data_IF_562188846605
#
_entry.id   IF_562188846605
#
_cell.length_a   1.000
_cell.length_b   1.000
_cell.length_c   1.000
_cell.angle_alpha   90.00
_cell.angle_beta   90.00
_cell.angle_gamma   90.00
#
_symmetry.space_group_name_H-M   'P 1'
#
loop_
_entity.id
_entity.type
_entity.pdbx_description
1 polymer ?
#
# COMPACT_ATOMS: atom_id res chain seq x y z
N UNK A 1 63.29 64.17 -6.74
CA UNK A 1 62.60 63.18 -7.47
C UNK A 1 62.68 61.72 -7.76
N UNK A 2 64.06 60.95 -7.38
CA UNK A 2 63.75 59.79 -7.99
C UNK A 2 63.48 58.98 -6.76
N UNK A 3 63.25 59.22 -5.33
CA UNK A 3 62.57 58.73 -4.26
C UNK A 3 61.18 58.74 -4.41
N UNK A 4 60.96 59.71 -5.21
CA UNK A 4 59.12 59.52 -5.47
C UNK A 4 58.39 59.02 -6.06
N UNK A 5 59.22 58.36 -7.32
CA UNK A 5 58.43 57.51 -8.12
C UNK A 5 59.05 56.03 -7.58
N UNK A 6 59.71 56.06 -6.98
CA UNK A 6 60.02 54.95 -6.66
C UNK A 6 59.02 54.22 -5.75
N UNK A 7 58.53 55.51 -4.99
CA UNK A 7 57.73 55.31 -4.05
C UNK A 7 56.30 54.84 -4.96
N UNK A 8 55.88 55.86 -5.20
CA UNK A 8 54.96 55.52 -6.82
C UNK A 8 54.75 54.38 -7.26
N UNK A 9 56.13 54.14 -7.88
CA UNK A 9 55.93 52.48 -8.60
C UNK A 9 55.57 51.42 -7.44
N UNK A 10 56.28 51.47 -6.40
CA UNK A 10 56.25 50.23 -5.00
C UNK A 10 54.35 50.33 -4.79
N UNK A 11 54.04 51.54 -4.68
CA UNK A 11 52.55 51.61 -4.51
C UNK A 11 51.51 50.94 -5.31
N UNK A 12 51.81 51.29 -6.77
CA UNK A 12 51.29 50.74 -7.73
C UNK A 12 51.31 49.01 -8.02
N UNK A 13 52.35 48.60 -7.74
CA UNK A 13 52.70 47.45 -7.97
C UNK A 13 52.13 46.48 -6.63
N UNK A 14 51.69 47.37 -5.44
CA UNK A 14 51.36 46.68 -4.52
C UNK A 14 49.81 46.63 -4.78
N UNK A 15 49.41 47.92 -4.98
CA UNK A 15 47.63 47.71 -5.56
C UNK A 15 47.35 46.66 -7.10
N UNK A 16 48.22 46.69 -7.70
CA UNK A 16 47.82 45.61 -8.25
C UNK A 16 47.59 44.21 -8.20
N UNK A 17 48.69 43.75 -7.03
CA UNK A 17 49.18 42.23 -6.59
C UNK A 17 47.89 41.93 -5.43
N UNK A 18 47.19 42.88 -4.71
CA UNK A 18 46.21 42.86 -4.17
C UNK A 18 44.66 42.93 -4.64
N UNK A 19 45.00 43.43 -6.23
CA UNK A 19 43.02 43.45 -7.15
C UNK A 19 43.19 42.50 -8.09
N UNK A 20 45.02 41.68 -7.83
CA UNK A 20 44.63 40.56 -8.68
C UNK A 20 43.98 39.39 -7.95
N UNK A 21 45.00 39.58 -6.39
CA UNK A 21 44.58 38.68 -5.60
C UNK A 21 42.68 38.40 -5.27
N UNK A 22 42.22 39.66 -5.33
CA UNK A 22 41.30 39.97 -4.62
C UNK A 22 40.49 39.90 -5.92
N UNK A 23 40.45 39.55 -7.33
CA UNK A 23 39.83 38.95 -8.78
C UNK A 23 39.79 37.50 -8.58
N UNK A 24 40.75 37.02 -8.17
CA UNK A 24 41.07 35.15 -8.05
C UNK A 24 40.15 34.93 -7.10
N UNK A 25 40.66 35.23 -5.80
CA UNK A 25 39.21 34.81 -4.77
C UNK A 25 38.16 35.39 -4.74
N UNK A 26 37.04 36.11 -5.42
CA UNK A 26 36.29 36.04 -6.16
C UNK A 26 35.38 35.53 -6.73
N UNK A 27 36.54 35.04 -7.85
CA UNK A 27 36.37 34.02 -8.90
C UNK A 27 35.97 32.91 -8.41
N UNK A 28 37.06 32.40 -7.59
CA UNK A 28 36.98 30.90 -6.76
C UNK A 28 35.37 30.80 -5.59
N UNK A 29 35.37 32.09 -5.21
CA UNK A 29 34.30 32.35 -4.18
C UNK A 29 32.51 31.93 -5.71
N UNK A 30 32.83 32.26 -6.20
CA UNK A 30 31.51 32.36 -7.20
C UNK A 30 31.37 31.08 -7.60
N UNK A 31 32.34 30.14 -8.94
CA UNK A 31 32.51 28.82 -8.95
C UNK A 31 32.11 27.97 -7.72
N UNK A 32 32.18 27.87 -6.58
CA UNK A 32 32.37 27.45 -5.39
C UNK A 32 30.58 27.22 -5.16
N UNK A 33 29.88 28.17 -4.94
CA UNK A 33 28.68 29.19 -5.07
C UNK A 33 27.59 28.19 -6.07
N UNK A 34 28.49 28.63 -7.36
CA UNK A 34 27.92 27.65 -8.70
C UNK A 34 27.44 26.38 -8.66
N UNK A 35 28.60 25.79 -8.36
CA UNK A 35 29.00 24.07 -8.27
C UNK A 35 28.17 23.45 -7.07
N UNK A 36 27.76 24.36 -5.69
CA UNK A 36 27.40 23.60 -5.06
C UNK A 36 25.58 24.35 -4.83
N UNK A 37 25.06 25.05 -5.66
CA UNK A 37 23.86 25.48 -6.21
C UNK A 37 23.23 24.49 -7.33
N UNK A 38 23.97 24.47 -8.02
CA UNK A 38 23.85 23.06 -9.10
C UNK A 38 23.77 21.81 -8.80
N UNK A 39 24.71 21.47 -7.69
CA UNK A 39 24.16 19.92 -7.12
C UNK A 39 23.33 20.28 -6.15
N UNK A 40 22.83 21.24 -5.55
CA UNK A 40 21.19 21.11 -5.05
C UNK A 40 20.39 20.89 -5.59
N UNK A 41 20.41 21.76 -6.78
CA UNK A 41 19.45 21.96 -7.73
C UNK A 41 19.38 20.18 -8.10
N UNK A 42 20.66 19.73 -9.10
CA UNK A 42 20.35 18.46 -9.33
C UNK A 42 19.86 17.49 -8.16
N UNK A 43 20.07 17.46 -7.14
CA UNK A 43 19.64 16.63 -5.89
C UNK A 43 17.75 16.98 -5.63
N UNK A 44 17.84 18.53 -5.46
CA UNK A 44 16.24 18.43 -5.78
C UNK A 44 15.20 18.03 -6.91
N UNK A 45 15.94 17.47 -8.30
CA UNK A 45 15.43 17.43 -9.27
C UNK A 45 15.29 15.77 -9.38
N UNK A 46 16.42 15.20 -8.37
CA UNK A 46 16.62 13.85 -8.30
C UNK A 46 15.37 13.19 -7.24
N UNK A 47 15.46 13.48 -6.29
CA UNK A 47 13.89 14.02 -5.04
C UNK A 47 12.96 13.89 -6.09
N UNK A 48 12.62 14.72 -6.99
CA UNK A 48 11.49 15.00 -7.47
C UNK A 48 11.16 13.97 -8.75
N UNK A 49 11.91 13.31 -9.49
CA UNK A 49 11.84 12.54 -9.96
C UNK A 49 11.65 10.61 -9.59
N UNK A 50 12.58 11.10 -8.26
CA UNK A 50 12.03 9.46 -6.73
C UNK A 50 10.71 9.59 -6.86
N UNK A 51 9.97 11.02 -6.26
CA UNK A 51 9.47 10.82 -5.61
C UNK A 51 7.72 10.62 -7.04
N UNK A 52 7.88 11.14 -7.97
CA UNK A 52 7.20 10.78 -9.48
C UNK A 52 7.21 9.28 -9.43
N UNK A 53 8.36 8.88 -9.44
CA UNK A 53 8.48 7.46 -9.79
C UNK A 53 7.28 6.67 -8.90
N UNK A 54 7.63 7.13 -7.68
CA UNK A 54 7.31 6.38 -6.56
C UNK A 54 5.56 6.20 -6.97
N UNK A 55 5.20 7.64 -7.00
CA UNK A 55 3.91 7.93 -7.23
C UNK A 55 3.13 6.95 -8.47
N UNK A 56 3.73 6.74 -9.26
CA UNK A 56 3.47 6.33 -10.74
C UNK A 56 3.47 4.94 -10.12
N UNK A 57 4.41 4.46 -9.68
CA UNK A 57 4.06 2.88 -9.02
C UNK A 57 3.11 2.82 -7.73
N UNK A 58 2.87 3.42 -7.13
CA UNK A 58 1.47 3.34 -6.51
C UNK A 58 0.48 3.63 -7.15
N UNK A 59 0.28 4.70 -7.96
CA UNK A 59 -0.89 4.59 -8.90
C UNK A 59 -1.08 3.65 -9.94
N UNK A 60 -0.40 2.27 -10.33
CA UNK A 60 -0.29 1.34 -10.66
C UNK A 60 -0.34 0.31 -10.29
N UNK A 61 0.01 0.15 -9.00
CA UNK A 61 -0.43 -0.46 -7.98
C UNK A 61 -2.17 -0.31 -7.24
N UNK A 62 -2.49 0.96 -7.63
CA UNK A 62 -3.91 0.81 -7.22
C UNK A 62 -4.98 1.17 -8.32
N UNK A 63 -4.64 1.14 -9.61
CA UNK A 63 -5.06 0.79 -10.68
C UNK A 63 -5.40 -0.56 -11.22
N UNK A 64 -5.93 -1.14 -10.45
CA UNK A 64 -6.54 -2.23 -10.96
C UNK A 64 -7.68 -1.70 -11.99
N UNK A 65 -7.26 -1.87 -13.05
CA UNK A 65 -7.82 -1.74 -14.35
C UNK A 65 -9.37 -1.77 -14.32
N UNK A 66 -10.30 -1.04 -14.14
CA UNK A 66 -11.73 -0.79 -14.58
C UNK A 66 -11.89 -1.43 -15.75
N UNK A 67 -11.73 -2.60 -16.08
CA UNK A 67 -12.84 -3.28 -17.14
C UNK A 67 -14.15 -3.16 -16.87
N UNK A 68 -14.75 -2.02 -17.73
CA UNK A 68 -15.88 -2.24 -17.82
C UNK A 68 -16.37 -3.24 -19.22
N UNK A 69 -16.81 -4.95 -18.84
CA UNK A 69 -17.39 -5.05 -19.60
C UNK A 69 -18.85 -5.63 -18.99
N UNK A 70 -20.02 -5.61 -19.77
CA UNK A 70 -21.20 -5.46 -18.93
C UNK A 70 -21.67 -7.10 -18.63
N UNK A 71 -22.20 -7.50 -17.37
CA UNK A 71 -22.41 -8.31 -16.86
C UNK A 71 -23.37 -7.92 -15.94
N UNK A 72 -24.74 -7.54 -14.96
CA UNK A 72 -25.17 -7.80 -13.77
C UNK A 72 -24.23 -7.04 -12.51
N UNK A 73 -24.71 -5.46 -12.91
CA UNK A 73 -23.52 -4.91 -11.20
C UNK A 73 -24.21 -5.16 -10.02
N UNK A 74 -23.44 -6.03 -9.75
CA UNK A 74 -22.99 -6.87 -8.50
C UNK A 74 -22.49 -5.62 -7.76
N UNK A 75 -22.52 -4.81 -7.26
CA UNK A 75 -21.43 -3.78 -6.87
C UNK A 75 -20.27 -4.50 -6.05
N UNK A 76 -18.78 -4.54 -6.64
CA UNK A 76 -17.68 -5.28 -6.12
C UNK A 76 -17.26 -4.66 -4.67
N UNK A 77 -17.60 -5.92 -3.83
CA UNK A 77 -17.25 -5.57 -2.65
C UNK A 77 -18.70 -6.53 -2.27
N UNK A 78 -19.39 -6.91 -2.70
CA UNK A 78 -21.08 -7.74 -2.35
C UNK A 78 -20.85 -8.89 -2.57
N UNK A 79 -21.31 -10.03 -1.29
CA UNK A 79 -21.59 -11.48 -1.66
C UNK A 79 -23.75 -10.84 -1.68
N UNK A 80 -23.53 -12.23 -2.57
CA UNK A 80 -25.47 -11.76 -2.42
C UNK A 80 -25.91 -13.44 -2.50
N UNK A 81 -26.71 -13.97 -1.67
CA UNK A 81 -27.34 -15.49 -1.45
C UNK A 81 -28.23 -15.83 -2.54
N UNK A 82 -27.84 -16.29 -3.74
CA UNK A 82 -28.46 -16.54 -5.39
C UNK A 82 -29.32 -17.91 -4.84
N UNK A 83 -28.79 -18.71 -3.93
CA UNK A 83 -29.90 -20.12 -3.58
C UNK A 83 -30.05 -20.02 -2.41
N UNK A 84 -31.46 -20.32 -1.49
CA UNK A 84 -31.66 -21.27 -0.22
C UNK A 84 -32.31 -22.48 -0.42
N UNK A 85 -31.44 -23.29 -0.31
CA UNK A 85 -32.49 -24.74 -0.02
C UNK A 85 -32.33 -24.90 1.25
N UNK A 86 -33.36 -25.69 1.83
CA UNK A 86 -33.12 -26.07 3.28
C UNK A 86 -33.70 -28.03 3.02
N UNK A 87 -32.39 -28.24 3.40
CA UNK A 87 -33.00 -29.81 3.51
C UNK A 87 -33.13 -30.60 4.75
N UNK A 88 -34.16 -30.92 5.13
CA UNK A 88 -34.51 -31.67 6.79
C UNK A 88 -34.24 -32.95 6.56
N UNK A 89 -33.36 -33.85 6.85
CA UNK A 89 -32.90 -34.56 6.76
C UNK A 89 -34.09 -35.25 8.06
N UNK A 90 -34.41 -36.90 8.16
CA UNK A 90 -35.08 -37.37 9.26
C UNK A 90 -35.02 -37.40 10.62
N UNK A 91 -33.48 -37.06 10.96
CA UNK A 91 -33.33 -37.15 11.97
C UNK A 91 -33.06 -35.20 12.59
N UNK A 92 -34.02 -34.84 12.00
CA UNK A 92 -34.12 -32.92 12.68
C UNK A 92 -33.21 -32.25 12.52
N UNK A 93 -32.00 -33.26 11.83
CA UNK A 93 -30.64 -32.08 11.41
C UNK A 93 -31.40 -31.04 10.48
N UNK A 94 -31.48 -29.99 10.64
CA UNK A 94 -31.61 -28.70 9.44
C UNK A 94 -30.86 -28.32 8.46
N UNK A 95 -30.33 -29.24 7.83
CA UNK A 95 -29.14 -28.97 6.63
C UNK A 95 -29.80 -27.81 5.85
N UNK A 96 -28.88 -26.31 6.06
CA UNK A 96 -29.19 -25.46 5.22
C UNK A 96 -27.98 -24.98 4.57
N UNK A 97 -27.99 -25.38 3.14
CA UNK A 97 -27.41 -24.83 2.36
C UNK A 97 -27.70 -23.86 1.44
N UNK A 98 -26.50 -23.05 1.46
CA UNK A 98 -27.06 -21.42 0.62
C UNK A 98 -26.01 -21.45 -0.64
N UNK A 99 -26.18 -21.20 -1.52
CA UNK A 99 -25.22 -20.71 -2.30
C UNK A 99 -25.30 -19.49 -2.91
N UNK A 100 -24.12 -18.83 -2.67
CA UNK A 100 -23.27 -17.20 -2.83
C UNK A 100 -22.52 -16.99 -3.55
N UNK A 101 -22.85 -16.27 -4.15
CA UNK A 101 -22.10 -14.93 -5.13
C UNK A 101 -21.47 -14.25 -4.66
N UNK A 102 -20.22 -14.10 -4.50
CA UNK A 102 -19.14 -13.04 -4.03
C UNK A 102 -18.61 -12.48 -5.59
N UNK A 103 -18.29 -11.21 -5.25
CA UNK A 103 -17.42 -10.47 -6.65
C UNK A 103 -16.68 -9.47 -5.36
N UNK A 104 -15.71 -10.29 -4.99
CA UNK A 104 -14.77 -9.59 -4.78
C UNK A 104 -13.22 -9.22 -5.02
N UNK A 105 -12.63 -8.12 -4.30
CA UNK A 105 -11.46 -7.74 -5.01
C UNK A 105 -10.49 -8.80 -4.90
N UNK A 106 -9.39 -7.84 -5.90
CA UNK A 106 -7.85 -8.47 -6.22
C UNK A 106 -7.27 -8.86 -4.62
N UNK A 107 -7.35 -10.15 -4.38
CA UNK A 107 -6.30 -10.27 -2.83
C UNK A 107 -7.22 -10.97 -1.78
N UNK A 108 -8.67 -11.02 -2.57
CA UNK A 108 -10.10 -11.10 -1.38
C UNK A 108 -10.40 -12.40 -2.07
N UNK A 109 -10.93 -13.06 -1.37
CA UNK A 109 -11.87 -14.51 -1.76
C UNK A 109 -13.13 -14.40 -0.77
N UNK A 110 -14.45 -15.00 -1.04
CA UNK A 110 -15.32 -15.19 -0.26
C UNK A 110 -15.27 -15.98 0.74
N UNK A 111 -15.71 -15.23 2.08
CA UNK A 111 -15.70 -15.59 3.46
C UNK A 111 -16.66 -15.39 4.19
N UNK A 112 -16.34 -15.51 5.24
CA UNK A 112 -17.98 -15.71 5.98
C UNK A 112 -17.29 -14.37 7.48
N UNK A 113 -18.24 -13.22 7.70
CA UNK A 113 -18.05 -12.71 8.83
C UNK A 113 -19.40 -12.47 9.42
N UNK A 114 -19.07 -12.39 10.73
CA UNK A 114 -20.96 -12.69 11.75
C UNK A 114 -21.81 -12.94 10.98
N UNK A 115 -21.51 -14.71 10.67
CA UNK A 115 -22.83 -15.70 10.14
C UNK A 115 -23.46 -14.83 8.61
N UNK A 116 -22.42 -13.88 7.76
CA UNK A 116 -23.24 -13.57 6.71
C UNK A 116 -22.14 -13.67 5.55
N UNK A 117 -22.20 -14.15 4.18
CA UNK A 117 -21.20 -13.62 3.47
C UNK A 117 -20.43 -12.87 3.08
N UNK A 118 -19.20 -12.87 3.01
CA UNK A 118 -18.15 -11.28 2.54
C UNK A 118 -16.95 -12.15 2.17
N UNK A 119 -16.46 -10.66 2.07
CA UNK A 119 -15.13 -10.72 0.82
C UNK A 119 -13.78 -10.41 2.46
N UNK A 120 -13.08 -11.94 2.26
CA UNK A 120 -11.91 -11.43 3.35
C UNK A 120 -10.48 -11.68 2.36
N UNK A 121 -9.78 -11.29 3.33
CA UNK A 121 -8.19 -11.04 3.04
C UNK A 121 -7.84 -12.86 2.27
N UNK A 122 -7.49 -13.08 1.54
CA UNK A 122 -6.78 -14.58 0.65
C UNK A 122 -6.14 -15.52 1.70
N UNK A 123 -4.66 -14.45 2.11
CA UNK A 123 -4.36 -15.34 3.63
C UNK A 123 -5.06 -15.75 4.49
N UNK A 124 -6.48 -15.42 5.06
CA UNK A 124 -6.64 -16.12 6.02
C UNK A 124 -7.31 -17.40 5.41
N UNK A 125 -7.90 -17.75 4.06
CA UNK A 125 -8.29 -19.17 3.78
C UNK A 125 -7.20 -19.89 3.37
N UNK A 126 -5.72 -19.23 3.04
CA UNK A 126 -4.70 -19.38 2.75
C UNK A 126 -3.91 -20.55 4.07
N UNK A 127 -3.77 -19.72 4.95
CA UNK A 127 -3.37 -19.83 6.45
C UNK A 127 -4.30 -20.43 6.73
N UNK A 128 -5.49 -20.99 7.01
CA UNK A 128 -6.64 -21.22 7.74
C UNK A 128 -6.78 -20.98 8.70
N UNK A 129 -6.58 -19.83 8.96
CA UNK A 129 -7.05 -18.91 10.05
C UNK A 129 -8.23 -18.41 10.26
N UNK A 130 -9.26 -19.66 10.20
CA UNK A 130 -10.90 -19.18 10.03
C UNK A 130 -11.36 -18.46 10.96
N UNK A 131 -11.18 -18.30 12.56
CA UNK A 131 -11.72 -17.85 13.74
C UNK A 131 -11.28 -15.85 12.97
N UNK A 132 -10.21 -15.97 12.47
CA UNK A 132 -9.47 -14.52 12.49
C UNK A 132 -10.50 -13.66 11.60
N UNK A 133 -11.05 -14.23 10.66
CA UNK A 133 -12.17 -13.64 9.40
C UNK A 133 -13.80 -13.37 10.87
N UNK A 134 -13.44 -13.62 11.97
CA UNK A 134 -14.40 -13.51 13.02
C UNK A 134 -16.26 -14.01 12.51
N UNK A 135 -16.22 -15.65 11.92
CA UNK A 135 -17.47 -15.98 11.30
C UNK A 135 -18.86 -16.12 12.33
N UNK A 136 -18.74 -16.36 13.59
CA UNK A 136 -19.66 -16.54 14.30
C UNK A 136 -20.19 -15.11 14.69
N UNK A 137 -21.38 -15.40 15.22
CA UNK A 137 -22.03 -13.76 15.84
C UNK A 137 -21.79 -13.41 17.47
N UNK A 138 -21.47 -12.61 17.25
CA UNK A 138 -20.89 -12.25 19.24
C UNK A 138 -21.47 -12.87 19.91
N UNK A 139 -22.46 -13.70 20.39
CA UNK A 139 -22.78 -14.48 21.19
C UNK A 139 -22.49 -15.92 20.77
N UNK A 140 -21.80 -16.05 20.02
CA UNK A 140 -21.14 -17.66 19.62
C UNK A 140 -19.64 -17.50 19.80
N UNK A 141 -19.08 -19.13 20.39
CA UNK A 141 -17.64 -19.09 20.60
C UNK A 141 -17.22 -19.97 19.24
N UNK A 142 -15.93 -19.06 18.63
CA UNK A 142 -15.74 -19.71 17.53
C UNK A 142 -14.63 -20.77 17.54
N UNK A 143 -14.25 -22.33 16.50
CA UNK A 143 -13.48 -22.75 17.10
C UNK A 143 -13.25 -23.54 15.78
N UNK A 144 -12.03 -23.59 15.06
CA UNK A 144 -11.40 -24.20 14.36
C UNK A 144 -11.69 -25.71 13.79
N UNK A 145 -12.17 -26.26 13.48
CA UNK A 145 -12.11 -27.74 13.03
C UNK A 145 -10.39 -28.95 13.43
N UNK A 146 -10.22 -29.63 13.57
CA UNK A 146 -8.82 -30.29 13.74
C UNK A 146 -8.91 -30.52 12.23
N UNK A 147 -9.39 -31.13 12.08
CA UNK A 147 -9.14 -31.13 10.07
C UNK A 147 -8.09 -29.93 9.52
N UNK A 148 -8.70 -29.05 10.18
CA UNK A 148 -8.58 -27.88 9.79
C UNK A 148 -9.22 -27.16 7.84
N UNK A 149 -10.56 -27.80 7.64
CA UNK A 149 -11.08 -28.13 6.69
C UNK A 149 -12.41 -26.55 6.80
N UNK A 150 -12.11 -26.25 7.96
CA UNK A 150 -13.56 -24.90 8.11
C UNK A 150 -13.29 -24.85 10.10
N UNK A 151 -14.35 -24.20 10.45
CA UNK A 151 -14.75 -23.77 11.77
C UNK A 151 -16.19 -24.57 12.61
N UNK A 152 -16.18 -24.26 13.17
CA UNK A 152 -17.32 -24.43 14.20
C UNK A 152 -17.88 -23.02 14.87
N UNK A 153 -18.88 -22.73 15.21
CA UNK A 153 -19.75 -21.90 16.01
C UNK A 153 -20.69 -22.37 17.21
N UNK A 154 -20.44 -22.51 18.48
CA UNK A 154 -21.00 -23.00 19.89
C UNK A 154 -22.02 -22.11 20.33
N UNK A 155 -22.83 -22.00 20.64
CA UNK A 155 -24.01 -21.05 21.40
C UNK A 155 -24.67 -22.16 22.48
N UNK A 156 -24.18 -22.22 23.70
CA UNK A 156 -24.39 -23.16 24.71
C UNK A 156 -24.67 -24.85 24.15
N UNK A 157 -25.67 -25.12 23.66
CA UNK A 157 -26.31 -26.46 23.50
C UNK A 157 -25.94 -27.13 22.00
N UNK A 158 -26.12 -25.06 20.93
CA UNK A 158 -26.26 -25.48 19.79
C UNK A 158 -24.93 -25.07 19.05
N UNK A 159 -23.94 -26.16 17.84
CA UNK A 159 -22.97 -26.19 17.22
C UNK A 159 -23.35 -26.23 15.84
N UNK A 160 -23.20 -24.85 15.28
CA UNK A 160 -22.98 -24.67 13.49
C UNK A 160 -21.30 -24.90 13.17
N UNK A 161 -21.82 -25.92 12.45
CA UNK A 161 -20.24 -26.32 11.59
C UNK A 161 -20.46 -25.92 10.55
N UNK A 162 -19.13 -24.85 9.57
CA UNK A 162 -18.73 -25.02 7.82
C UNK A 162 -17.48 -25.51 7.91
N UNK A 163 -17.81 -26.01 6.53
CA UNK A 163 -16.50 -27.14 5.93
C UNK A 163 -16.47 -26.24 4.80
N UNK A 164 -15.42 -25.91 4.59
CA UNK A 164 -14.73 -25.44 3.13
C UNK A 164 -13.94 -26.48 2.09
N UNK A 165 -15.16 -27.19 1.25
CA UNK A 165 -14.30 -28.26 0.07
C UNK A 165 -13.62 -27.47 -0.69
N UNK A 166 -12.40 -27.54 -1.31
CA UNK A 166 -11.52 -27.39 -2.62
C UNK A 166 -12.32 -27.89 -3.92
#
# INVERSE_FOLDING_TARGET
MKEAIRLHYSKAEQKSSHDAILKHRKGLFFRMKFHTRTVQLSYWLLLVYMLALCCKLMSAANHFPRGQTGYHQVKQGTCEVVAIHRCCNKNKIEERSQTVKCSCFPGQVAGTTRARPSCVEASIVLQKWWCQMHPCQDDEECKVLPDLTGWSCSTGNKVKTTKVTR
#
